data_IF_813123291475
#
_entry.id   IF_813123291475
#
_cell.length_a   1.000
_cell.length_b   1.000
_cell.length_c   1.000
_cell.angle_alpha   90.00
_cell.angle_beta   90.00
_cell.angle_gamma   90.00
#
_symmetry.space_group_name_H-M   'P 1'
#
loop_
_entity.id
_entity.type
_entity.pdbx_description
1 polymer ?
#
# COMPACT_ATOMS: atom_id res chain seq x y z
N UNK A 1 2.06 -7.55 -16.56
CA UNK A 1 0.71 -7.35 -15.59
C UNK A 1 1.42 -6.80 -14.49
N UNK A 2 1.29 -5.53 -13.71
CA UNK A 2 1.63 -5.33 -12.34
C UNK A 2 0.77 -6.45 -11.27
N UNK A 3 0.77 -7.49 -11.09
CA UNK A 3 0.16 -8.25 -10.66
C UNK A 3 0.50 -8.10 -9.01
N UNK A 4 -0.85 -7.40 -7.54
CA UNK A 4 -0.39 -6.98 -6.28
C UNK A 4 -0.45 -8.50 -5.99
N UNK A 5 -0.51 -8.57 -4.34
CA UNK A 5 -0.81 -10.08 -3.51
C UNK A 5 -2.61 -10.08 -3.40
N UNK A 6 -3.06 -9.39 -4.30
CA UNK A 6 -4.47 -9.32 -4.60
C UNK A 6 -4.76 -10.35 -5.62
N UNK A 7 -4.23 -10.30 -7.26
CA UNK A 7 -4.47 -11.06 -8.00
C UNK A 7 -3.20 -11.87 -8.47
N UNK A 8 -2.05 -12.03 -7.55
CA UNK A 8 -1.22 -12.88 -7.75
C UNK A 8 -0.66 -13.47 -5.84
N UNK A 9 -1.43 -14.38 -5.67
CA UNK A 9 -1.27 -15.11 -4.29
C UNK A 9 -0.61 -15.92 -4.35
N UNK A 10 1.03 -15.72 -3.88
CA UNK A 10 2.27 -16.55 -3.68
C UNK A 10 1.86 -17.97 -2.79
N UNK A 11 2.04 -19.02 -3.37
CA UNK A 11 1.76 -20.42 -2.52
C UNK A 11 2.32 -20.03 -0.86
N UNK A 12 1.91 -19.54 0.11
CA UNK A 12 2.28 -19.65 0.86
C UNK A 12 3.01 -20.69 1.99
N UNK A 13 4.62 -20.73 2.55
CA UNK A 13 5.10 -21.75 3.03
C UNK A 13 4.09 -22.42 4.24
N UNK A 14 3.75 -24.11 3.66
CA UNK A 14 3.52 -24.64 4.32
C UNK A 14 3.12 -24.99 5.71
N UNK A 15 2.72 -24.44 7.03
CA UNK A 15 3.33 -24.85 8.35
C UNK A 15 2.16 -24.83 9.29
N UNK A 16 2.44 -25.63 10.01
CA UNK A 16 1.93 -25.73 11.18
C UNK A 16 1.00 -24.82 12.25
N UNK A 17 2.43 -23.70 12.29
CA UNK A 17 1.86 -22.60 13.33
C UNK A 17 1.04 -21.90 12.89
N UNK A 18 -0.21 -21.56 13.77
CA UNK A 18 -1.42 -20.42 13.54
C UNK A 18 -0.77 -18.81 12.85
N UNK A 19 -1.08 -18.56 12.27
CA UNK A 19 -1.06 -17.09 11.49
C UNK A 19 -1.11 -16.11 12.56
N UNK A 20 -0.10 -15.25 12.48
CA UNK A 20 -0.17 -13.64 13.57
C UNK A 20 -0.35 -12.71 13.22
N UNK A 21 0.43 -12.37 12.13
CA UNK A 21 0.19 -11.20 11.05
C UNK A 21 -0.95 -11.40 10.07
N UNK A 22 -1.76 -10.57 9.50
CA UNK A 22 -2.09 -10.36 8.55
C UNK A 22 -2.07 -9.26 7.46
N UNK A 23 -1.94 -9.45 6.32
CA UNK A 23 -1.94 -8.71 5.06
C UNK A 23 -3.16 -7.86 5.15
N UNK A 24 -2.69 -6.45 5.44
CA UNK A 24 -3.91 -5.80 5.68
C UNK A 24 -5.11 -5.82 4.01
N UNK A 25 -4.26 -5.77 3.07
CA UNK A 25 -4.71 -5.30 1.65
C UNK A 25 -5.16 -7.01 1.23
N UNK A 26 -4.44 -8.48 1.15
CA UNK A 26 -4.51 -9.50 0.58
C UNK A 26 -5.31 -10.68 1.39
N UNK A 27 -5.32 -10.31 2.42
CA UNK A 27 -6.01 -11.16 3.82
C UNK A 27 -5.38 -12.30 3.99
N UNK A 28 -3.44 -12.44 3.28
CA UNK A 28 -2.86 -13.49 4.03
C UNK A 28 -2.54 -13.74 5.01
N UNK A 29 -2.37 -14.31 6.43
CA UNK A 29 -1.71 -15.01 7.15
C UNK A 29 -0.55 -15.24 7.04
N UNK A 30 0.35 -14.69 7.76
CA UNK A 30 1.79 -14.71 7.70
C UNK A 30 2.25 -15.34 9.55
N UNK A 31 3.25 -16.07 9.72
CA UNK A 31 3.24 -16.37 10.95
C UNK A 31 4.60 -15.59 12.15
N UNK A 32 5.20 -14.87 11.71
CA UNK A 32 6.46 -13.95 11.44
C UNK A 32 6.23 -12.41 11.10
N UNK A 33 6.55 -11.93 12.02
CA UNK A 33 6.71 -10.10 11.78
C UNK A 33 7.34 -10.01 10.89
N UNK A 34 8.49 -10.49 10.41
CA UNK A 34 9.72 -10.26 9.90
C UNK A 34 8.77 -10.55 8.39
N UNK A 35 8.42 -11.73 8.04
CA UNK A 35 7.94 -12.59 6.80
C UNK A 35 6.71 -11.79 6.50
N UNK A 36 5.83 -11.05 7.88
CA UNK A 36 4.42 -10.10 7.22
C UNK A 36 5.19 -8.77 6.60
N UNK A 37 5.99 -8.23 7.48
CA UNK A 37 6.78 -7.12 6.60
C UNK A 37 7.65 -7.07 5.49
N UNK A 38 8.32 -8.22 5.12
CA UNK A 38 8.86 -8.29 3.86
C UNK A 38 7.51 -8.71 2.73
N UNK A 39 6.79 -9.39 3.01
CA UNK A 39 5.30 -9.53 2.61
C UNK A 39 4.77 -7.70 2.11
N UNK A 40 4.40 -7.31 2.93
CA UNK A 40 3.87 -6.14 2.69
C UNK A 40 4.58 -5.05 2.25
N UNK A 41 5.92 -5.06 2.21
CA UNK A 41 6.82 -4.39 1.55
C UNK A 41 7.11 -4.86 0.08
N UNK A 42 7.19 -6.04 -0.11
CA UNK A 42 7.42 -6.63 -1.65
C UNK A 42 5.85 -7.01 -2.43
N UNK A 43 4.78 -6.80 -1.65
CA UNK A 43 3.67 -7.01 -2.44
C UNK A 43 2.60 -5.83 -2.06
N UNK A 44 3.34 -4.86 -1.28
CA UNK A 44 2.40 -3.52 -1.46
C UNK A 44 3.00 -1.77 -1.84
N UNK A 45 4.29 -1.66 -1.23
CA UNK A 45 5.22 -1.05 -1.03
C UNK A 45 5.92 -1.01 -2.59
N UNK A 46 6.72 -1.99 -2.93
CA UNK A 46 7.27 -2.25 -3.91
C UNK A 46 8.05 -0.94 -4.68
N UNK A 47 9.06 -0.33 -3.37
CA UNK A 47 9.57 0.45 -3.99
C UNK A 47 10.91 0.63 -5.17
N UNK A 48 11.05 -0.49 -5.58
CA UNK A 48 11.74 -0.31 -6.78
C UNK A 48 11.52 -1.73 -7.62
N UNK A 49 11.55 -1.64 -8.82
CA UNK A 49 11.91 -2.08 -10.31
C UNK A 49 12.66 -3.02 -10.73
N UNK A 50 12.69 -3.79 -11.51
CA UNK A 50 13.65 -4.47 -12.27
C UNK A 50 13.55 -4.87 -13.99
N UNK A 51 13.68 -3.82 -14.65
CA UNK A 51 13.17 -3.88 -16.09
C UNK A 51 14.51 -5.16 -17.11
N UNK A 52 14.22 -5.80 -17.42
CA UNK A 52 14.31 -6.71 -18.65
C UNK A 52 15.37 -5.67 -19.49
N UNK A 53 16.61 -5.88 -20.10
CA UNK A 53 17.08 -5.05 -20.95
C UNK A 53 17.10 -6.05 -22.79
N UNK A 54 16.43 -7.16 -22.35
CA UNK A 54 15.73 -8.39 -23.45
C UNK A 54 14.44 -7.90 -24.33
N UNK A 55 13.73 -8.48 -23.32
CA UNK A 55 12.30 -8.02 -23.52
C UNK A 55 11.46 -7.11 -22.25
N UNK A 56 9.98 -6.82 -22.85
CA UNK A 56 9.23 -5.70 -21.83
C UNK A 56 8.99 -6.66 -20.41
N UNK A 57 9.75 -7.10 -20.00
CA UNK A 57 9.57 -7.85 -18.81
C UNK A 57 10.03 -7.02 -17.82
N UNK A 58 8.85 -6.60 -17.05
CA UNK A 58 8.94 -6.14 -15.20
C UNK A 58 9.06 -6.83 -13.95
N UNK A 59 9.98 -6.84 -13.21
CA UNK A 59 10.01 -7.36 -11.62
C UNK A 59 10.23 -6.73 -10.67
N UNK A 60 9.29 -7.09 -9.35
CA UNK A 60 9.97 -6.15 -8.27
C UNK A 60 10.64 -7.02 -7.26
N UNK A 61 11.23 -7.89 -7.47
CA UNK A 61 12.28 -8.81 -6.82
C UNK A 61 13.55 -9.44 -7.48
N UNK A 62 14.40 -8.76 -7.36
CA UNK A 62 16.07 -8.96 -7.99
C UNK A 62 16.20 -10.32 -8.32
N UNK A 63 15.65 -11.64 -7.40
CA UNK A 63 15.43 -13.07 -7.60
C UNK A 63 15.02 -13.16 -8.80
N UNK A 64 13.25 -12.61 -8.99
CA UNK A 64 12.51 -13.35 -10.03
C UNK A 64 12.74 -12.39 -11.14
N UNK A 65 13.78 -10.98 -11.62
CA UNK A 65 14.57 -10.64 -12.71
C UNK A 65 15.81 -11.59 -13.09
N UNK A 66 16.48 -12.20 -12.15
CA UNK A 66 17.72 -13.04 -11.99
C UNK A 66 17.00 -14.46 -12.59
N UNK A 67 16.43 -14.88 -12.02
CA UNK A 67 15.47 -16.23 -12.65
C UNK A 67 14.96 -16.16 -14.14
N UNK A 68 14.50 -15.08 -14.83
CA UNK A 68 13.91 -14.86 -15.85
C UNK A 68 15.37 -14.67 -16.84
N UNK A 69 16.11 -14.30 -16.64
CA UNK A 69 17.15 -13.95 -17.36
C UNK A 69 17.77 -15.70 -17.60
N UNK A 70 18.11 -16.00 -16.42
CA UNK A 70 18.58 -17.47 -16.78
C UNK A 70 17.70 -18.54 -17.43
N UNK A 71 16.16 -18.05 -17.15
CA UNK A 71 15.30 -18.85 -18.04
C UNK A 71 15.19 -19.22 -19.20
N UNK A 72 14.86 -17.38 -20.09
CA UNK A 72 14.26 -16.67 -21.01
C UNK A 72 15.43 -16.09 -21.95
N UNK A 73 16.38 -15.97 -21.43
CA UNK A 73 17.47 -15.17 -22.06
C UNK A 73 18.63 -16.20 -22.51
N UNK A 74 19.19 -17.15 -21.62
CA UNK A 74 20.36 -17.04 -21.61
C UNK A 74 21.90 -16.39 -21.20
N UNK A 75 21.55 -15.52 -20.64
CA UNK A 75 21.88 -14.29 -21.04
C UNK A 75 23.53 -13.88 -20.69
N UNK A 76 24.61 -13.85 -21.36
CA UNK A 76 25.96 -14.23 -21.53
C UNK A 76 26.67 -12.72 -20.59
N UNK A 77 25.90 -12.18 -20.15
CA UNK A 77 26.47 -10.74 -18.83
C UNK A 77 25.38 -11.53 -17.56
N UNK A 78 25.60 -12.85 -17.47
CA UNK A 78 25.32 -13.69 -16.19
C UNK A 78 25.56 -14.40 -15.54
N UNK A 79 27.20 -15.01 -16.29
CA UNK A 79 27.80 -15.83 -16.14
C UNK A 79 28.37 -16.11 -14.95
N UNK A 80 28.34 -14.85 -14.19
CA UNK A 80 29.28 -15.09 -12.86
C UNK A 80 28.21 -14.64 -11.68
N UNK A 81 28.47 -14.32 -10.24
CA UNK A 81 27.84 -13.96 -9.56
C UNK A 81 28.01 -12.45 -9.44
N UNK A 82 28.83 -11.97 -9.33
CA UNK A 82 29.25 -10.59 -9.36
C UNK A 82 28.86 -9.75 -10.51
N UNK A 83 28.45 -10.25 -12.14
CA UNK A 83 27.93 -9.74 -12.93
C UNK A 83 26.24 -9.84 -13.29
N UNK A 84 26.35 -11.18 -12.68
CA UNK A 84 24.41 -11.54 -12.59
C UNK A 84 23.76 -10.18 -11.17
N UNK A 85 24.66 -9.52 -10.07
CA UNK A 85 24.85 -8.30 -9.10
C UNK A 85 24.20 -7.27 -10.12
N UNK A 86 25.60 -6.81 -10.44
CA UNK A 86 25.28 -5.97 -11.86
C UNK A 86 25.08 -5.68 -12.63
N UNK A 87 24.42 -6.66 -13.58
CA UNK A 87 23.05 -6.92 -14.10
C UNK A 87 21.76 -6.12 -13.76
N UNK A 88 21.60 -7.06 -13.13
CA UNK A 88 20.46 -6.87 -11.96
C UNK A 88 20.39 -5.33 -11.28
N UNK A 89 21.48 -4.22 -10.63
CA UNK A 89 21.52 -3.31 -10.29
C UNK A 89 20.98 -2.36 -11.31
N UNK A 90 21.97 -2.55 -12.98
CA UNK A 90 21.57 -1.81 -13.95
C UNK A 90 20.25 -1.61 -14.11
N UNK A 91 19.24 -3.09 -13.99
CA UNK A 91 18.08 -2.79 -14.60
C UNK A 91 16.82 -2.80 -13.33
N UNK A 92 17.87 -2.16 -12.19
CA UNK A 92 16.95 -1.53 -11.24
C UNK A 92 16.32 -0.09 -11.33
N UNK A 93 15.10 0.20 -11.17
CA UNK A 93 14.23 1.52 -11.37
C UNK A 93 14.02 1.80 -9.76
N UNK A 94 13.67 2.91 -9.83
CA UNK A 94 12.96 3.30 -8.54
C UNK A 94 11.69 3.52 -8.71
N UNK A 95 10.64 3.03 -8.22
CA UNK A 95 9.55 3.05 -7.98
C UNK A 95 8.77 4.39 -7.55
N UNK A 96 7.85 4.99 -7.62
CA UNK A 96 7.39 6.07 -6.85
C UNK A 96 6.15 5.64 -5.65
N UNK A 97 6.85 5.89 -4.23
CA UNK A 97 6.41 5.28 -2.95
C UNK A 97 5.52 5.88 -2.37
N UNK A 98 4.83 5.92 -1.37
CA UNK A 98 3.86 6.50 -0.43
C UNK A 98 5.01 7.24 0.25
N UNK A 99 3.66 7.98 0.63
CA UNK A 99 4.27 9.35 1.43
C UNK A 99 3.74 9.50 2.69
N UNK A 100 2.41 8.80 3.20
CA UNK A 100 1.90 8.57 4.34
C UNK A 100 0.94 7.40 4.17
N UNK A 101 0.50 6.91 5.30
CA UNK A 101 -0.40 5.31 5.37
C UNK A 101 -1.26 5.84 6.74
N UNK A 102 -2.37 5.64 6.32
CA UNK A 102 -3.39 5.51 7.37
C UNK A 102 -3.88 4.24 7.98
N UNK A 103 -3.86 3.87 9.08
CA UNK A 103 -4.65 2.82 10.13
C UNK A 103 -5.92 2.26 9.71
N UNK A 104 -5.97 1.23 9.52
CA UNK A 104 -7.78 0.70 9.85
C UNK A 104 -8.19 0.16 10.65
N UNK A 105 -7.10 -0.09 11.60
CA UNK A 105 -7.54 0.06 13.40
C UNK A 105 -7.68 0.84 14.36
N UNK A 106 -7.09 1.66 13.83
CA UNK A 106 -7.58 2.93 14.90
C UNK A 106 -7.54 4.01 13.73
N UNK A 107 -7.36 5.56 14.50
CA UNK A 107 -7.12 6.80 13.41
C UNK A 107 -5.55 7.11 13.44
N UNK A 108 -4.75 6.60 13.16
CA UNK A 108 -3.31 6.47 13.48
C UNK A 108 -2.48 6.60 11.97
N UNK A 109 -1.97 8.23 11.70
CA UNK A 109 -0.98 8.36 10.83
C UNK A 109 0.15 8.29 10.94
N UNK A 110 0.63 7.73 9.53
CA UNK A 110 1.95 7.39 9.98
C UNK A 110 2.85 8.00 8.58
N UNK A 111 3.94 9.04 8.89
CA UNK A 111 4.75 9.18 7.42
C UNK A 111 5.75 8.43 7.20
N UNK A 112 6.02 7.48 7.76
CA UNK A 112 7.23 6.59 7.66
C UNK A 112 6.67 5.08 7.51
N UNK A 113 7.60 4.22 6.31
CA UNK A 113 7.00 2.90 6.30
C UNK A 113 6.96 1.97 7.22
N UNK A 114 8.55 2.42 8.25
CA UNK A 114 9.10 1.54 9.24
C UNK A 114 8.01 1.55 10.34
N UNK A 115 7.14 2.95 10.55
CA UNK A 115 6.82 3.52 11.50
C UNK A 115 4.88 2.44 11.25
N UNK A 116 4.56 2.60 10.34
CA UNK A 116 3.40 1.76 9.54
C UNK A 116 3.53 0.38 10.29
N UNK A 117 4.59 -0.12 9.75
CA UNK A 117 4.74 -1.57 10.14
C UNK A 117 4.84 -1.86 11.59
N UNK A 118 5.42 -1.02 12.60
CA UNK A 118 5.54 -0.95 13.60
C UNK A 118 4.20 -0.99 14.09
N UNK A 119 3.63 -0.22 14.18
CA UNK A 119 2.05 0.61 14.71
C UNK A 119 1.32 -0.92 14.73
N UNK A 120 0.86 -0.94 13.20
CA UNK A 120 0.11 -2.03 12.32
C UNK A 120 0.33 -3.25 13.22
N UNK A 121 1.66 -3.67 13.60
CA UNK A 121 2.33 -4.67 14.05
C UNK A 121 1.45 -4.90 15.97
N UNK A 122 1.46 -3.70 16.39
CA UNK A 122 1.01 -3.70 17.63
C UNK A 122 -0.02 -4.04 18.09
N UNK A 123 -1.24 -4.11 16.92
CA UNK A 123 -2.34 -4.25 17.13
C UNK A 123 -2.70 -5.97 17.11
N UNK A 124 -2.40 -6.71 15.98
CA UNK A 124 -1.73 -7.48 16.21
C UNK A 124 -0.73 -8.41 17.45
N UNK A 125 0.21 -7.73 18.34
CA UNK A 125 1.25 -8.45 19.28
C UNK A 125 0.22 -8.02 20.67
N UNK A 126 -0.50 -6.85 20.74
CA UNK A 126 -0.90 -6.64 22.18
C UNK A 126 -2.01 -6.37 21.95
N UNK A 127 -3.36 -6.66 21.34
CA UNK A 127 -4.69 -5.51 21.28
C UNK A 127 -5.28 -7.06 20.51
N UNK A 128 -4.88 -7.75 20.35
CA UNK A 128 -5.61 -9.33 19.56
C UNK A 128 -6.51 -9.16 18.97
N UNK A 129 -6.28 -8.10 18.13
CA UNK A 129 -7.37 -8.01 16.88
C UNK A 129 -6.85 -8.88 15.36
N UNK A 130 -8.07 -8.92 15.15
CA UNK A 130 -8.05 -9.60 13.85
C UNK A 130 -8.62 -8.81 12.56
N UNK A 131 -8.33 -9.41 11.47
CA UNK A 131 -8.26 -8.56 10.19
C UNK A 131 -9.95 -8.29 10.08
N UNK A 132 -10.58 -9.05 11.04
CA UNK A 132 -12.27 -8.56 10.97
C UNK A 132 -12.18 -7.42 11.56
N UNK A 133 -11.25 -6.54 11.99
CA UNK A 133 -11.64 -5.30 12.67
C UNK A 133 -10.89 -3.95 12.25
N UNK A 134 -10.49 -4.61 10.90
CA UNK A 134 -9.85 -3.60 9.79
C UNK A 134 -10.97 -2.67 8.92
N UNK A 135 -11.17 -1.20 9.60
CA UNK A 135 -12.28 -0.82 8.80
C UNK A 135 -11.79 0.65 7.76
N UNK A 136 -11.70 0.38 6.91
CA UNK A 136 -11.58 1.31 5.54
C UNK A 136 -12.10 2.73 5.97
N UNK A 137 -12.88 2.99 6.38
CA UNK A 137 -13.29 4.86 6.88
C UNK A 137 -12.52 4.85 7.68
N UNK A 138 -11.79 4.04 8.96
CA UNK A 138 -10.98 4.22 9.88
C UNK A 138 -9.10 4.48 8.78
N UNK A 139 -8.93 3.59 7.76
CA UNK A 139 -7.81 4.32 7.24
C UNK A 139 -7.70 5.22 6.08
N UNK A 140 -9.29 5.83 5.64
CA UNK A 140 -9.37 7.03 4.88
C UNK A 140 -9.51 7.99 6.29
N UNK A 141 -9.98 8.32 7.20
CA UNK A 141 -10.13 9.44 8.50
C UNK A 141 -8.54 9.28 8.99
N UNK A 142 -7.71 8.70 9.37
CA UNK A 142 -6.29 8.55 9.17
C UNK A 142 -5.48 9.08 8.15
N UNK A 143 -5.71 8.62 6.80
CA UNK A 143 -4.91 9.09 5.87
C UNK A 143 -5.25 11.12 6.12
N UNK A 144 -6.37 11.42 6.34
CA UNK A 144 -7.12 13.08 6.82
C UNK A 144 -6.31 13.84 7.60
N UNK A 145 -6.09 12.77 8.91
CA UNK A 145 -4.95 13.34 9.83
C UNK A 145 -3.61 13.84 9.38
N UNK A 146 -3.29 13.82 8.69
CA UNK A 146 -1.89 14.39 7.82
C UNK A 146 -1.83 15.91 7.61
N UNK A 147 -0.93 16.52 8.65
CA UNK A 147 -1.39 17.53 9.27
C UNK A 147 -1.78 18.74 7.80
N UNK A 148 -1.31 18.98 7.13
CA UNK A 148 -1.54 19.61 5.66
C UNK A 148 -3.04 19.45 4.94
N UNK A 149 -3.67 18.35 5.20
CA UNK A 149 -4.95 17.63 4.58
C UNK A 149 -5.41 17.94 6.01
N UNK A 150 -5.57 18.26 7.21
CA UNK A 150 -6.35 17.96 8.71
C UNK A 150 -7.06 19.06 8.58
N UNK A 151 -5.59 20.68 8.24
CA UNK A 151 -6.26 22.00 8.59
C UNK A 151 -7.55 22.12 7.11
N UNK A 152 -7.59 21.42 6.19
CA UNK A 152 -8.73 21.51 5.20
C UNK A 152 -9.46 20.46 5.08
N UNK A 153 -9.34 19.53 5.51
CA UNK A 153 -10.46 18.81 6.20
C UNK A 153 -11.62 19.68 7.46
N UNK A 154 -10.54 19.93 8.49
CA UNK A 154 -11.51 21.05 9.55
C UNK A 154 -12.33 21.87 9.10
N UNK A 155 -11.72 22.53 7.56
CA UNK A 155 -12.31 23.53 7.01
C UNK A 155 -13.51 23.74 6.29
N UNK A 156 -13.38 22.62 5.33
CA UNK A 156 -14.79 21.68 4.94
C UNK A 156 -15.96 21.39 5.54
N UNK A 157 -15.30 20.89 6.77
CA UNK A 157 -16.12 20.61 8.06
C UNK A 157 -16.96 21.62 8.30
N UNK A 158 -15.86 22.75 8.75
CA UNK A 158 -16.74 24.06 9.28
C UNK A 158 -18.21 24.88 8.50
N UNK A 159 -17.38 25.19 7.14
CA UNK A 159 -18.18 25.18 5.99
C UNK A 159 -19.04 24.75 5.18
N UNK A 160 -19.41 23.63 5.74
CA UNK A 160 -20.39 22.76 5.12
C UNK A 160 -21.70 23.19 5.83
N UNK A 161 -21.20 23.45 7.21
CA UNK A 161 -22.47 23.61 8.12
C UNK A 161 -23.06 22.03 8.66
N UNK A 162 -22.71 21.25 7.96
CA UNK A 162 -23.55 19.70 8.44
C UNK A 162 -22.90 18.93 9.20
N UNK A 163 -24.33 18.55 10.53
CA UNK A 163 -23.93 17.66 11.17
C UNK A 163 -24.02 16.47 10.85
N UNK A 164 -22.73 15.75 10.85
CA UNK A 164 -22.93 14.22 10.39
C UNK A 164 -22.94 13.70 11.84
N UNK A 165 -23.75 12.63 11.69
CA UNK A 165 -23.91 11.38 12.75
C UNK A 165 -22.36 10.65 12.59
N UNK A 166 -22.23 10.20 11.45
CA UNK A 166 -20.83 9.21 11.46
C UNK A 166 -20.93 9.86 10.03
N UNK A 167 -19.44 9.54 9.04
CA UNK A 167 -18.58 9.48 8.12
C UNK A 167 -18.56 8.21 7.91
N UNK A 168 -18.59 7.53 7.04
CA UNK A 168 -18.15 6.16 5.95
C UNK A 168 -18.00 6.38 4.50
N UNK A 169 -16.69 5.62 4.07
CA UNK A 169 -16.17 5.36 2.51
C UNK A 169 -16.09 4.08 2.19
N UNK A 170 -17.38 4.22 0.89
CA UNK A 170 -17.05 2.73 0.67
C UNK A 170 -15.90 2.29 -0.07
N UNK A 171 -15.08 0.86 0.51
CA UNK A 171 -13.84 0.58 0.10
C UNK A 171 -13.57 0.38 -1.57
N UNK A 172 -14.81 0.06 -2.50
CA UNK A 172 -14.86 0.05 -4.08
C UNK A 172 -14.58 1.15 -4.61
N UNK A 173 -15.18 2.26 -3.98
CA UNK A 173 -14.79 3.61 -4.53
C UNK A 173 -13.19 4.52 -4.18
N UNK A 174 -13.39 4.45 -2.65
CA UNK A 174 -12.66 5.06 -2.12
C UNK A 174 -10.97 4.42 -1.98
N UNK A 175 -10.96 2.98 -2.09
CA UNK A 175 -9.80 2.18 -1.48
C UNK A 175 -8.69 2.30 -2.92
N UNK A 176 -7.44 1.20 -2.77
CA UNK A 176 -6.88 1.17 -4.12
C UNK A 176 -7.10 1.17 -4.84
N UNK A 177 -6.26 1.35 -6.10
CA UNK A 177 -6.36 0.93 -7.46
C UNK A 177 -5.27 0.25 -7.76
N UNK A 178 -5.68 -0.90 -8.25
CA UNK A 178 -4.74 -2.46 -8.86
C UNK A 178 -3.43 -1.57 -9.78
N UNK A 179 -2.39 -1.71 -9.67
CA UNK A 179 -1.60 -1.35 -10.44
C UNK A 179 -1.07 -0.04 -10.35
N UNK A 180 -1.83 0.90 -9.91
CA UNK A 180 -1.32 2.36 -9.35
C UNK A 180 -0.16 2.25 -8.25
N UNK A 181 1.14 3.11 -8.81
CA UNK A 181 1.04 4.38 -9.64
C UNK A 181 1.78 3.91 -11.19
N UNK A 182 1.85 2.50 -11.31
CA UNK A 182 2.53 2.02 -12.47
C UNK A 182 1.91 1.93 -13.59
N UNK A 183 0.51 1.94 -13.69
CA UNK A 183 -0.16 1.78 -14.57
C UNK A 183 -1.15 3.13 -14.77
N UNK A 184 -1.17 3.51 -15.92
CA UNK A 184 -2.03 4.39 -16.34
C UNK A 184 -3.23 4.12 -15.89
N UNK A 185 -4.04 4.03 -14.51
CA UNK A 185 -5.03 3.86 -14.07
C UNK A 185 -5.25 5.27 -13.31
N UNK A 186 -6.55 5.71 -13.54
CA UNK A 186 -7.46 6.47 -12.60
C UNK A 186 -7.33 6.17 -10.68
N UNK A 187 -5.89 6.98 -10.42
CA UNK A 187 -6.34 7.10 -8.97
C UNK A 187 -7.61 7.12 -8.14
N UNK A 188 -7.87 6.55 -6.75
CA UNK A 188 -8.77 6.65 -5.98
C UNK A 188 -8.36 7.59 -4.76
N UNK A 189 -9.42 7.86 -3.96
CA UNK A 189 -8.96 8.71 -2.66
C UNK A 189 -8.07 8.08 -1.87
N UNK A 190 -7.79 7.17 -1.53
CA UNK A 190 -6.73 6.49 -0.56
C UNK A 190 -5.18 6.56 -1.23
N UNK A 191 -5.34 6.05 -3.16
CA UNK A 191 -4.34 6.39 -3.68
C UNK A 191 -3.63 7.82 -3.61
N UNK A 192 -4.43 8.64 -3.61
CA UNK A 192 -4.30 10.15 -3.52
C UNK A 192 -3.49 10.63 -2.29
N UNK A 193 -4.43 10.18 -1.75
CA UNK A 193 -3.72 10.71 0.19
C UNK A 193 -2.73 10.03 -0.15
N UNK A 194 -2.46 8.36 -0.26
CA UNK A 194 -1.13 7.50 0.47
C UNK A 194 0.09 8.69 -0.67
N UNK A 195 0.05 8.65 -1.87
CA UNK A 195 0.93 9.35 -2.68
C UNK A 195 0.77 11.25 -2.56
N UNK A 196 0.20 11.62 -1.68
CA UNK A 196 0.39 13.15 -1.95
C UNK A 196 1.82 13.82 -1.30
N UNK A 197 2.20 14.37 -2.26
CA UNK A 197 3.71 15.38 -2.09
C UNK A 197 3.35 16.47 -1.42
N UNK A 198 4.33 17.01 -1.00
CA UNK A 198 3.94 18.21 -0.11
C UNK A 198 3.60 19.70 -0.77
N UNK A 199 3.58 19.66 -1.92
CA UNK A 199 2.92 20.75 -2.84
C UNK A 199 1.56 20.24 -3.77
N UNK A 200 1.20 19.21 -3.61
CA UNK A 200 0.22 18.63 -3.43
C UNK A 200 -1.22 19.85 -3.24
N UNK A 201 -2.43 19.58 -3.67
CA UNK A 201 -3.86 19.91 -3.59
C UNK A 201 -4.11 19.20 -2.23
N UNK A 202 -3.97 19.98 -0.87
CA UNK A 202 -4.72 19.09 -0.26
C UNK A 202 -6.01 19.71 0.52
N UNK A 203 -6.07 20.51 -0.01
CA UNK A 203 -7.93 21.15 -0.03
C UNK A 203 -8.93 20.67 -1.15
N UNK A 204 -8.18 20.08 -2.37
CA UNK A 204 -9.27 19.48 -3.25
C UNK A 204 -9.40 18.44 -2.67
N UNK A 205 -8.35 17.43 -2.12
CA UNK A 205 -8.38 16.29 -1.62
C UNK A 205 -8.89 15.83 -0.20
N UNK A 206 -9.38 17.16 0.07
CA UNK A 206 -10.34 17.19 1.67
C UNK A 206 -11.89 16.91 1.37
N UNK A 207 -11.97 18.32 0.28
CA UNK A 207 -13.18 18.70 -0.82
C UNK A 207 -13.46 17.28 -1.25
N UNK A 208 -12.97 16.01 -2.21
CA UNK A 208 -13.14 15.03 -2.19
C UNK A 208 -13.40 14.13 -1.41
N UNK A 209 -13.14 13.93 -0.30
CA UNK A 209 -12.99 12.83 0.87
C UNK A 209 -14.50 13.14 1.35
N UNK A 210 -14.96 14.35 1.60
CA UNK A 210 -16.19 15.02 2.48
C UNK A 210 -16.84 15.15 1.07
N UNK A 211 -16.98 14.83 -0.21
CA UNK A 211 -18.29 14.31 -1.09
C UNK A 211 -18.38 12.99 -1.51
N UNK A 212 -17.63 12.02 -1.30
CA UNK A 212 -17.20 10.87 -1.19
C UNK A 212 -17.79 10.29 -0.01
N UNK A 213 -18.19 10.96 0.93
CA UNK A 213 -18.14 10.42 2.56
C UNK A 213 -19.93 10.09 2.73
N UNK A 214 -20.49 9.02 2.65
CA UNK A 214 -21.33 8.45 3.48
C UNK A 214 -21.99 8.89 4.63
N UNK A 215 -23.27 9.64 4.06
CA UNK A 215 -23.97 10.39 5.49
C UNK A 215 -25.13 9.70 6.57
N UNK A 216 -25.26 9.10 7.26
CA UNK A 216 -26.36 8.55 7.95
C UNK A 216 -26.78 9.75 8.35
N UNK A 217 -27.73 10.58 7.89
CA UNK A 217 -28.98 11.26 8.78
C UNK A 217 -29.65 10.52 9.60
N UNK A 218 -30.02 11.77 10.42
CA UNK A 218 -31.13 11.47 12.04
C UNK A 218 -31.87 11.55 11.41
N UNK A 219 -33.06 10.82 11.44
CA UNK A 219 -34.30 10.91 11.36
C UNK A 219 -34.52 11.47 12.78
#
# INVERSE_FOLDING_TARGET
>A
FYKTCVSHKRKGRRSSKKPRYICTVCKEGLIDKTDWKRHEETCQERPESFECDLCNAVYFLNKDFKKHHAAAHLCNRCTSRDSRKEHAERARRLRRTRSGWGCGFCYHFSDKWTERCNHVASHFDKMGTTIADWNHSAVIYSLLQRPAVRAEWDAVLRESGQKFLAIDWDPQTTGRTEGYPDIDSTPKLQDMLEFLVPSGDAKTLAQMAFDQAVKKVTK
#
